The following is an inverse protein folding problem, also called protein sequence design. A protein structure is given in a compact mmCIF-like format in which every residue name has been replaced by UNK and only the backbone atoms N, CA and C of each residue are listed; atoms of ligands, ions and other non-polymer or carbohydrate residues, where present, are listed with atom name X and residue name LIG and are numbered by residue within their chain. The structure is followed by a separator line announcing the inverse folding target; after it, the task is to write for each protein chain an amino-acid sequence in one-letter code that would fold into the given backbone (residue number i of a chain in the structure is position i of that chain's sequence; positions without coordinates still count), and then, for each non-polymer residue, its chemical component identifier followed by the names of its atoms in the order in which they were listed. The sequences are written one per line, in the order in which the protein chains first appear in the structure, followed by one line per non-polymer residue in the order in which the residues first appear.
data_IF_122305945759
#
_entry.id   IF_122305945759
#
_cell.length_a   1.000
_cell.length_b   1.000
_cell.length_c   1.000
_cell.angle_alpha   90.00
_cell.angle_beta   90.00
_cell.angle_gamma   90.00
#
_symmetry.space_group_name_H-M   'P 1'
#
loop_
_entity.id
_entity.type
_entity.pdbx_description
1 polymer ?
#
# COMPACT_ATOMS: atom_id res chain seq x y z
N UNK A 1 42.13 -4.82 -4.42
CA UNK A 1 41.09 -4.34 -3.36
C UNK A 1 40.06 -4.40 -4.39
N UNK A 2 39.12 -5.44 -4.76
CA UNK A 2 37.97 -5.22 -5.38
C UNK A 2 36.55 -6.41 -4.41
N UNK A 3 35.72 -5.32 -4.33
CA UNK A 3 34.64 -5.66 -3.33
C UNK A 3 33.68 -6.08 -4.48
N UNK A 4 32.94 -7.17 -4.91
CA UNK A 4 32.71 -8.05 -5.35
C UNK A 4 30.75 -7.65 -5.29
N UNK A 5 30.17 -7.25 -6.43
CA UNK A 5 28.98 -7.34 -6.20
C UNK A 5 28.01 -8.17 -6.13
N UNK A 6 27.36 -8.51 -4.94
CA UNK A 6 26.26 -9.64 -4.22
C UNK A 6 25.20 -9.58 -5.60
N UNK A 7 25.18 -11.03 -6.41
CA UNK A 7 24.67 -10.82 -7.24
C UNK A 7 23.16 -10.90 -7.32
N UNK A 8 22.45 -10.17 -7.95
CA UNK A 8 20.75 -10.00 -7.48
C UNK A 8 20.13 -11.22 -8.16
N UNK A 9 19.61 -12.06 -6.72
CA UNK A 9 18.90 -13.26 -7.74
C UNK A 9 17.60 -12.53 -8.57
N UNK A 10 17.45 -13.68 -9.82
CA UNK A 10 16.78 -13.53 -10.79
C UNK A 10 15.58 -13.42 -9.83
N UNK A 11 14.13 -12.69 -10.66
CA UNK A 11 13.31 -12.59 -10.08
C UNK A 11 11.84 -13.54 -11.22
N UNK A 12 12.69 -14.36 -11.70
CA UNK A 12 12.11 -15.40 -12.70
C UNK A 12 10.56 -16.39 -12.42
N UNK A 13 10.63 -16.72 -10.75
CA UNK A 13 9.61 -17.17 -10.32
C UNK A 13 8.40 -17.16 -9.93
N UNK A 14 8.04 -15.86 -10.50
CA UNK A 14 6.73 -15.10 -10.95
C UNK A 14 5.66 -14.82 -12.40
N UNK A 15 5.97 -16.07 -12.92
CA UNK A 15 5.64 -16.27 -14.32
C UNK A 15 4.87 -17.67 -14.06
N UNK A 16 3.16 -17.71 -13.60
CA UNK A 16 2.89 -18.93 -13.91
C UNK A 16 1.51 -18.26 -14.63
N UNK A 17 1.41 -18.80 -15.67
CA UNK A 17 0.60 -18.70 -16.77
C UNK A 17 -0.98 -18.37 -17.01
N UNK A 18 -1.11 -18.07 -18.86
CA UNK A 18 -2.47 -17.80 -18.55
C UNK A 18 -3.08 -16.43 -18.76
N UNK A 19 -2.95 -15.55 -19.61
CA UNK A 19 -3.63 -14.18 -20.20
C UNK A 19 -3.96 -13.34 -18.08
N UNK A 20 -2.71 -13.51 -17.08
CA UNK A 20 -2.84 -13.20 -15.94
C UNK A 20 -3.25 -11.68 -15.96
N UNK A 21 -4.39 -11.07 -15.19
CA UNK A 21 -4.97 -10.24 -15.10
C UNK A 21 -3.68 -9.16 -14.70
N UNK A 22 -3.15 -7.86 -14.52
CA UNK A 22 -2.38 -7.18 -14.19
C UNK A 22 -2.39 -6.97 -12.45
N UNK A 23 -1.58 -7.50 -11.79
CA UNK A 23 -1.43 -7.68 -10.14
C UNK A 23 -0.91 -6.20 -10.00
N UNK A 24 -1.13 -5.51 -8.72
CA UNK A 24 0.13 -4.30 -8.98
C UNK A 24 0.44 -4.68 -7.42
N UNK A 25 1.65 -4.64 -7.79
CA UNK A 25 3.31 -4.91 -6.23
C UNK A 25 3.06 -3.56 -5.55
N UNK A 26 3.11 -3.71 -4.30
CA UNK A 26 4.00 -2.64 -3.46
C UNK A 26 5.03 -2.98 -2.62
N UNK A 27 6.14 -3.08 -2.27
CA UNK A 27 7.30 -2.81 -1.01
C UNK A 27 6.89 -1.86 0.20
N UNK A 28 7.17 -2.80 1.47
CA UNK A 28 7.20 -2.33 2.56
C UNK A 28 8.70 -2.41 3.21
N UNK A 29 9.19 -1.90 3.49
CA UNK A 29 9.88 -2.09 4.59
C UNK A 29 9.89 -1.77 6.22
N UNK A 30 8.90 -1.53 6.52
CA UNK A 30 8.12 -1.66 8.08
C UNK A 30 8.71 -3.38 8.46
N UNK A 31 9.04 -2.91 9.81
CA UNK A 31 9.30 -3.83 10.67
C UNK A 31 8.08 -5.20 11.06
N UNK A 32 6.48 -4.15 11.05
CA UNK A 32 5.35 -4.76 11.25
C UNK A 32 4.59 -5.55 10.15
N UNK A 33 4.25 -6.72 9.67
CA UNK A 33 3.40 -6.74 8.71
C UNK A 33 1.81 -6.34 9.16
N UNK A 34 0.97 -5.98 8.26
CA UNK A 34 -0.39 -5.59 8.90
C UNK A 34 -0.92 -7.14 8.63
N UNK A 35 -2.38 -7.68 9.27
CA UNK A 35 -3.11 -8.47 9.12
C UNK A 35 -3.64 -8.66 7.65
N UNK A 36 -4.31 -9.81 7.69
CA UNK A 36 -5.07 -10.31 6.11
C UNK A 36 -6.12 -9.03 6.20
N UNK A 37 -6.82 -8.70 7.00
CA UNK A 37 -7.74 -8.01 7.41
C UNK A 37 -7.54 -6.21 6.90
N UNK A 38 -6.34 -6.33 7.56
CA UNK A 38 -5.98 -4.82 7.16
C UNK A 38 -5.42 -4.34 6.19
N UNK A 39 -4.85 -5.82 5.07
CA UNK A 39 -4.66 -6.14 3.52
C UNK A 39 -5.60 -5.64 2.55
N UNK A 40 -6.81 -6.70 3.24
CA UNK A 40 -8.27 -6.67 2.06
C UNK A 40 -8.45 -5.13 1.88
N UNK A 41 -8.63 -4.08 2.87
CA UNK A 41 -8.98 -2.95 2.93
C UNK A 41 -7.61 -2.12 2.89
N UNK A 42 -6.59 -2.11 1.96
CA UNK A 42 -5.37 -1.47 2.61
C UNK A 42 -5.66 -0.46 1.24
N UNK A 43 -5.67 1.13 2.05
CA UNK A 43 -5.90 2.21 1.01
C UNK A 43 -5.17 2.28 -0.48
N UNK A 44 -3.60 1.93 -0.25
CA UNK A 44 -2.27 2.65 -1.06
C UNK A 44 -2.30 1.34 -2.19
N UNK A 45 -3.17 -0.45 -1.78
CA UNK A 45 -2.77 -1.09 -2.68
C UNK A 45 -4.37 -0.86 -3.55
N UNK A 46 -5.27 -0.45 -2.91
CA UNK A 46 -6.08 0.01 -3.66
C UNK A 46 -6.79 1.20 -4.83
N UNK A 47 -5.74 2.27 -4.51
CA UNK A 47 -5.58 3.25 -5.01
C UNK A 47 -4.86 2.74 -6.77
N UNK A 48 -4.10 1.37 -6.60
CA UNK A 48 -3.16 1.08 -7.61
C UNK A 48 -4.04 -0.16 -8.58
N UNK A 49 -4.91 -0.39 -8.20
CA UNK A 49 -5.69 -1.20 -8.56
C UNK A 49 -6.93 -0.49 -9.10
N UNK A 50 -7.76 0.92 -8.53
CA UNK A 50 -8.47 1.52 -9.43
C UNK A 50 -7.43 2.41 -10.30
N UNK A 51 -6.29 2.75 -10.20
CA UNK A 51 -5.86 3.05 -11.26
C UNK A 51 -5.39 2.38 -12.84
N UNK A 52 -5.12 1.23 -12.33
CA UNK A 52 -5.14 -0.13 -13.17
C UNK A 52 -6.72 -0.09 -14.15
N UNK A 53 -7.80 -0.23 -13.20
CA UNK A 53 -9.19 -0.26 -13.77
C UNK A 53 -9.26 0.90 -14.41
N UNK A 54 -8.86 2.30 -14.44
CA UNK A 54 -8.81 3.17 -14.59
C UNK A 54 -8.11 3.74 -16.12
N UNK A 55 -7.16 2.69 -16.27
CA UNK A 55 -6.21 2.61 -17.82
C UNK A 55 -4.88 3.33 -17.30
N UNK A 56 -4.50 3.24 -16.10
CA UNK A 56 -3.15 3.75 -15.89
C UNK A 56 -1.81 3.32 -16.78
N UNK A 57 -2.20 1.66 -17.13
CA UNK A 57 -1.59 0.86 -17.68
C UNK A 57 -1.89 0.38 -19.37
N UNK A 58 -2.79 0.80 -20.10
CA UNK A 58 -3.65 0.29 -21.14
C UNK A 58 -2.47 0.91 -22.24
N UNK A 59 -1.81 1.59 -22.22
CA UNK A 59 -0.46 1.54 -23.30
C UNK A 59 0.37 0.42 -23.59
N UNK A 60 0.65 -0.47 -21.98
CA UNK A 60 1.17 -1.19 -21.93
C UNK A 60 0.64 -3.09 -22.18
N UNK A 61 -0.82 -2.45 -22.20
CA UNK A 61 -1.74 -4.14 -23.04
C UNK A 61 -2.17 -2.90 -24.94
N UNK A 62 -1.46 -2.91 -25.61
CA UNK A 62 -1.82 -2.29 -26.45
C UNK A 62 -3.12 -1.40 -27.05
N UNK A 63 -3.17 -1.00 -25.83
CA UNK A 63 -4.50 0.08 -25.44
C UNK A 63 -6.02 -0.15 -25.13
N UNK A 64 -5.63 -1.47 -25.45
CA UNK A 64 -7.14 -2.46 -24.31
C UNK A 64 -6.82 -2.44 -22.93
N UNK A 65 -7.84 -2.35 -22.33
CA UNK A 65 -7.74 -2.06 -20.85
C UNK A 65 -8.07 -3.68 -20.36
N UNK A 66 -6.92 -4.27 -19.36
CA UNK A 66 -7.07 -5.23 -19.13
C UNK A 66 -7.53 -4.89 -17.57
N UNK A 67 -8.56 -6.63 -17.22
CA UNK A 67 -9.16 -6.57 -16.25
C UNK A 67 -8.33 -6.79 -14.68
N UNK A 68 -8.36 -6.04 -13.89
CA UNK A 68 -7.12 -6.18 -12.48
C UNK A 68 -7.19 -7.23 -11.99
N UNK A 69 -5.98 -7.92 -11.93
CA UNK A 69 -5.75 -9.13 -11.16
C UNK A 69 -5.50 -8.93 -9.65
N UNK A 70 -5.94 -7.96 -8.41
CA UNK A 70 -5.65 -7.69 -7.27
C UNK A 70 -4.43 -6.59 -7.22
N UNK A 71 -4.02 -6.66 -5.98
CA UNK A 71 -2.73 -6.26 -5.68
C UNK A 71 -1.73 -7.20 -4.50
N UNK A 72 -0.79 -6.22 -4.37
CA UNK A 72 0.29 -7.60 -3.34
C UNK A 72 1.24 -6.56 -2.34
N UNK A 73 1.10 -6.55 -1.12
CA UNK A 73 2.02 -6.01 -0.66
C UNK A 73 3.49 -7.49 -0.25
N UNK A 74 4.75 -6.64 -0.60
CA UNK A 74 5.96 -7.30 -0.42
C UNK A 74 6.26 -6.90 1.11
N UNK A 75 6.90 -7.70 2.09
CA UNK A 75 7.53 -6.90 3.25
C UNK A 75 9.41 -7.58 3.17
N UNK A 76 9.93 -6.55 2.66
CA UNK A 76 11.35 -6.89 2.38
C UNK A 76 12.06 -7.48 3.99
N UNK A 77 11.80 -7.13 5.33
CA UNK A 77 12.45 -7.47 6.05
C UNK A 77 11.57 -8.22 6.85
N UNK A 78 10.51 -9.23 6.57
CA UNK A 78 9.95 -10.29 7.10
C UNK A 78 9.99 -10.94 6.43
N UNK A 79 10.78 -12.36 6.66
CA UNK A 79 10.55 -13.69 6.00
C UNK A 79 9.21 -14.64 5.98
N UNK A 80 9.30 -14.83 4.25
CA UNK A 80 7.68 -15.49 4.47
C UNK A 80 7.51 -16.88 5.07
N UNK A 81 6.36 -17.59 5.58
CA UNK A 81 6.30 -18.57 6.35
C UNK A 81 6.63 -19.88 5.58
N UNK A 82 7.33 -20.92 6.64
CA UNK A 82 7.92 -21.98 5.72
C UNK A 82 7.73 -22.69 5.09
N UNK A 83 6.30 -22.77 4.92
CA UNK A 83 5.44 -23.42 3.73
C UNK A 83 5.97 -22.74 1.95
N UNK A 84 6.12 -21.44 2.25
CA UNK A 84 6.08 -20.11 1.14
C UNK A 84 7.32 -19.74 1.02
N UNK A 85 8.78 -20.75 1.42
CA UNK A 85 9.98 -20.61 0.92
C UNK A 85 10.32 -20.02 2.45
N UNK A 86 10.36 -19.87 3.64
CA UNK A 86 10.93 -19.63 4.45
C UNK A 86 11.45 -18.19 4.86
N UNK A 87 12.39 -18.02 5.51
CA UNK A 87 13.17 -16.63 6.20
C UNK A 87 14.14 -15.93 4.99
N UNK A 88 14.06 -16.90 3.71
CA UNK A 88 14.98 -16.52 2.21
C UNK A 88 14.33 -15.71 1.70
N UNK A 89 12.85 -15.62 1.65
CA UNK A 89 12.16 -15.00 0.86
C UNK A 89 11.18 -14.17 1.32
N UNK A 90 10.90 -13.12 0.79
CA UNK A 90 9.85 -11.60 1.59
C UNK A 90 8.67 -11.84 1.73
N UNK A 91 8.22 -11.79 2.95
CA UNK A 91 6.76 -12.50 3.26
C UNK A 91 5.58 -11.36 2.12
N UNK A 92 4.76 -12.00 1.36
CA UNK A 92 3.84 -11.75 0.44
C UNK A 92 2.44 -11.84 0.83
N UNK A 93 1.78 -10.78 0.93
CA UNK A 93 0.37 -10.41 1.01
C UNK A 93 -0.59 -9.94 0.26
N UNK A 94 -1.49 -11.25 -0.20
CA UNK A 94 -2.50 -10.77 -1.85
C UNK A 94 -3.52 -9.37 -0.94
N UNK A 95 -3.99 -8.98 -1.89
CA UNK A 95 -5.40 -8.19 -2.01
C UNK A 95 -6.01 -8.69 -3.04
N UNK A 96 -6.93 -9.08 -2.77
CA UNK A 96 -8.31 -9.43 -3.94
C UNK A 96 -8.20 -8.04 -4.83
N UNK A 97 -8.68 -8.55 -6.00
CA UNK A 97 -9.21 -7.58 -6.47
C UNK A 97 -10.48 -6.44 -6.07
N UNK A 98 -10.40 -5.62 -6.80
CA UNK A 98 -11.36 -4.68 -5.97
C UNK A 98 -12.44 -4.57 -6.18
N UNK A 99 -13.44 -4.81 -4.93
CA UNK A 99 -15.04 -5.11 -5.24
C UNK A 99 -15.91 -3.58 -5.06
N UNK A 100 -16.93 -3.40 -5.31
CA UNK A 100 -17.42 -2.28 -5.25
C UNK A 100 -16.67 -0.90 -5.74
N UNK A 101 -17.11 0.27 -5.01
CA UNK A 101 -17.04 1.53 -5.05
C UNK A 101 -16.44 2.17 -3.80
N UNK A 102 -15.51 1.99 -2.69
CA UNK A 102 -15.64 1.95 -1.53
C UNK A 102 -14.12 3.15 -1.62
N UNK A 103 -13.77 2.79 -2.46
CA UNK A 103 -12.20 3.28 -3.03
C UNK A 103 -12.26 4.74 -3.32
N UNK A 104 -13.16 5.13 -4.63
CA UNK A 104 -14.01 6.08 -4.76
C UNK A 104 -14.38 7.41 -3.81
N UNK A 105 -15.07 6.54 -2.84
CA UNK A 105 -15.49 7.47 -1.26
C UNK A 105 -14.43 7.65 -0.77
N UNK A 106 -13.67 6.76 -0.48
CA UNK A 106 -12.38 7.19 -0.16
C UNK A 106 -11.33 8.76 -0.51
N UNK A 107 -11.45 8.52 -1.59
CA UNK A 107 -10.82 9.11 -2.47
C UNK A 107 -11.70 10.93 -2.37
N UNK A 108 -13.09 10.31 -2.90
CA UNK A 108 -14.08 11.70 -2.53
C UNK A 108 -13.71 12.70 -1.26
N UNK A 109 -13.92 11.41 0.11
CA UNK A 109 -13.66 11.86 1.00
C UNK A 109 -12.13 12.99 1.07
N UNK A 110 -11.31 12.41 1.08
CA UNK A 110 -9.82 13.09 0.67
C UNK A 110 -9.90 14.35 -0.08
N UNK A 111 -10.36 14.41 -1.23
CA UNK A 111 -10.58 15.10 -1.57
C UNK A 111 -11.37 16.34 -1.42
N UNK A 112 -12.63 16.01 -0.61
CA UNK A 112 -13.20 16.96 -0.24
C UNK A 112 -12.67 17.64 1.01
N UNK A 113 -11.72 17.14 1.78
CA UNK A 113 -10.80 17.39 3.21
C UNK A 113 -10.05 18.64 2.65
N UNK A 114 -9.27 18.28 1.12
CA UNK A 114 -7.88 19.30 0.92
C UNK A 114 -9.15 20.24 0.53
N UNK A 115 -10.03 20.22 -0.44
CA UNK A 115 -10.79 21.25 -0.96
C UNK A 115 -11.28 22.26 -0.08
N UNK A 116 -11.88 21.46 1.62
CA UNK A 116 -12.70 22.30 2.50
C UNK A 116 -11.43 23.11 2.98
N UNK A 117 -10.26 23.10 3.06
CA UNK A 117 -8.76 23.78 3.46
C UNK A 117 -9.48 23.51 5.20
N UNK A 118 -9.59 22.58 5.82
CA UNK A 118 -9.78 22.73 7.03
C UNK A 118 -9.65 21.51 7.70
N UNK A 119 -8.48 21.72 8.37
CA UNK A 119 -7.75 20.08 9.07
C UNK A 119 -7.94 19.64 10.28
N UNK A 120 -9.55 19.12 10.79
CA UNK A 120 -9.63 19.26 11.84
C UNK A 120 -8.59 17.49 12.43
N UNK A 121 -7.69 17.66 13.14
CA UNK A 121 -7.34 16.09 13.56
C UNK A 121 -8.14 15.43 14.53
N UNK A 122 -7.81 14.40 14.18
CA UNK A 122 -8.22 13.35 14.56
C UNK A 122 -7.26 12.63 15.60
N UNK A 123 -7.52 12.57 17.04
CA UNK A 123 -6.53 11.54 18.13
C UNK A 123 -6.76 9.67 17.33
N UNK A 124 -5.50 9.38 17.77
CA UNK A 124 -5.69 7.93 17.72
C UNK A 124 -4.07 7.51 17.68
N UNK A 125 -4.03 5.81 17.36
CA UNK A 125 -2.31 5.57 17.62
C UNK A 125 -1.28 6.40 16.49
N UNK A 126 -1.74 6.72 16.00
CA UNK A 126 -1.17 7.42 14.86
C UNK A 126 -0.58 8.61 15.24
N UNK A 127 -1.13 9.28 16.55
CA UNK A 127 -0.35 10.55 17.47
C UNK A 127 1.11 9.76 18.19
N UNK A 128 1.20 8.25 18.40
CA UNK A 128 2.36 7.98 19.25
C UNK A 128 3.59 8.41 18.46
N UNK A 129 3.64 8.56 17.27
CA UNK A 129 4.66 8.46 16.29
C UNK A 129 4.37 10.06 14.89
N UNK A 130 3.39 10.41 15.39
CA UNK A 130 3.24 12.02 14.77
C UNK A 130 4.15 13.06 14.88
N UNK A 131 5.45 13.19 14.02
CA UNK A 131 6.17 14.50 14.16
C UNK A 131 5.36 15.48 14.21
N UNK A 132 4.21 16.24 14.19
CA UNK A 132 3.29 17.05 14.59
C UNK A 132 2.67 17.59 15.91
N UNK A 133 3.08 16.24 16.60
CA UNK A 133 2.10 16.35 17.94
C UNK A 133 2.35 17.17 19.17
N UNK A 134 3.20 18.18 18.79
CA UNK A 134 3.94 19.20 19.79
C UNK A 134 2.91 20.34 19.59
N UNK A 135 2.24 20.36 18.52
CA UNK A 135 1.59 21.76 17.97
C UNK A 135 0.57 21.23 17.57
N UNK A 136 -0.20 19.89 17.84
CA UNK A 136 -1.57 19.18 17.04
C UNK A 136 -2.18 20.04 18.67
N UNK A 137 -3.49 20.05 18.16
CA UNK A 137 -4.52 20.75 19.11
C UNK A 137 -5.30 19.48 19.59
N UNK A 138 -5.32 18.40 19.06
CA UNK A 138 -6.23 17.08 19.37
C UNK A 138 -4.87 17.13 20.42
N UNK A 139 -3.93 17.52 20.69
CA UNK A 139 -2.93 16.67 21.95
C UNK A 139 -3.22 17.99 23.03
N UNK A 140 -3.03 17.56 24.26
CA UNK A 140 -3.04 18.32 25.25
C UNK A 140 -1.17 18.68 25.31
N UNK A 141 -0.48 18.72 24.71
CA UNK A 141 0.78 19.73 25.15
C UNK A 141 0.73 20.27 23.29
N UNK A 142 0.12 20.42 22.50
CA UNK A 142 -0.34 21.33 21.45
C UNK A 142 -1.40 21.92 21.43
N UNK A 143 -2.39 22.15 22.96
CA UNK A 143 -3.24 22.64 23.01
C UNK A 143 -2.81 24.35 23.13
N UNK A 144 -3.09 25.11 22.59
CA UNK A 144 -2.45 26.98 23.12
C UNK A 144 -3.94 27.24 24.12
N UNK A 145 -3.75 27.61 25.35
CA UNK A 145 -4.45 28.29 26.41
C UNK A 145 -4.55 29.65 25.88
N UNK A 146 -5.68 30.18 25.17
CA UNK A 146 -6.08 31.13 25.40
C UNK A 146 -6.84 31.83 26.18
N UNK A 147 -6.71 32.60 26.78
CA UNK A 147 -7.26 33.48 28.15
C UNK A 147 -7.53 34.57 27.59
#
# INVERSE_FOLDING_TARGET
MSTRCASAAPWTGWRRTARAAPTSSTSKTGKQAPTGAEVARHPQLAVYQLAVREGAVDEAFDGVRPEPGGAELVQLRQGAAKRDGGEALPKVQAQEPLEGEWVGDLLATAAGKVLDERFTPSAGQHCAHCSFRASCSARPEGRHVVE
#
